data_IF_877133052090
#
_entry.id   IF_877133052090
#
_cell.length_a   1.000
_cell.length_b   1.000
_cell.length_c   1.000
_cell.angle_alpha   90.00
_cell.angle_beta   90.00
_cell.angle_gamma   90.00
#
_symmetry.space_group_name_H-M   'P 1'
#
loop_
_entity.id
_entity.type
_entity.pdbx_description
1 polymer ?
#
# COMPACT_ATOMS: atom_id res chain seq x y z
N UNK A 1 18.20 15.86 -7.89
CA UNK A 1 17.27 15.44 -8.89
C UNK A 1 16.06 16.36 -9.10
N UNK A 2 15.66 16.23 -10.82
CA UNK A 2 14.38 17.48 -11.04
C UNK A 2 12.94 16.91 -10.52
N UNK A 3 12.43 18.19 -9.95
CA UNK A 3 10.77 17.94 -9.38
C UNK A 3 9.95 17.04 -10.59
N UNK A 4 10.31 17.11 -11.75
CA UNK A 4 9.69 16.39 -12.73
C UNK A 4 9.40 15.32 -12.83
N UNK A 5 10.81 14.53 -12.01
CA UNK A 5 10.96 13.03 -12.22
C UNK A 5 10.44 12.46 -10.75
N UNK A 6 9.65 13.42 -10.10
CA UNK A 6 8.90 12.70 -8.92
C UNK A 6 7.89 11.95 -8.93
N UNK A 7 7.85 10.93 -8.54
CA UNK A 7 6.76 9.88 -9.03
C UNK A 7 5.42 10.80 -8.11
N UNK A 8 4.19 10.61 -8.92
CA UNK A 8 2.90 10.90 -8.37
C UNK A 8 3.15 10.58 -6.67
N UNK A 9 2.79 9.75 -6.60
CA UNK A 9 2.93 9.25 -4.64
C UNK A 9 3.44 9.52 -3.97
N UNK A 10 4.36 10.78 -4.25
CA UNK A 10 5.33 11.20 -3.65
C UNK A 10 5.14 12.92 -3.39
N UNK A 11 4.70 13.38 -4.54
CA UNK A 11 4.04 14.74 -4.17
C UNK A 11 3.20 14.62 -2.98
N UNK A 12 3.57 16.07 -2.57
CA UNK A 12 3.26 16.65 -0.77
C UNK A 12 2.17 16.90 -1.05
N UNK A 13 1.11 16.75 -0.05
CA UNK A 13 -0.01 17.57 -0.12
C UNK A 13 -0.10 17.69 1.49
N UNK A 14 -0.24 19.07 1.77
CA UNK A 14 -0.07 19.44 2.99
C UNK A 14 1.32 19.51 3.92
N UNK A 15 1.94 19.53 3.39
CA UNK A 15 3.73 18.95 3.52
C UNK A 15 3.90 17.62 3.78
N UNK A 16 3.29 16.64 3.30
CA UNK A 16 3.47 15.39 3.34
C UNK A 16 2.75 14.74 2.53
N UNK A 17 3.65 13.50 1.58
CA UNK A 17 3.79 12.93 0.47
C UNK A 17 2.51 12.21 0.37
N UNK A 18 1.83 11.85 -0.76
CA UNK A 18 0.20 11.71 -0.95
C UNK A 18 0.38 10.22 -0.42
N UNK A 19 1.72 8.96 -0.77
CA UNK A 19 1.30 7.94 -0.21
C UNK A 19 1.64 7.29 1.62
N UNK A 20 2.08 8.89 1.89
CA UNK A 20 1.94 8.69 3.50
C UNK A 20 0.73 8.99 4.38
N UNK A 21 -0.42 9.47 3.21
CA UNK A 21 -1.20 9.91 4.01
C UNK A 21 -2.29 8.69 3.79
N UNK A 22 -1.74 8.19 2.48
CA UNK A 22 -2.70 6.74 2.05
C UNK A 22 -1.96 5.70 3.43
N UNK A 23 -0.88 5.65 3.40
CA UNK A 23 -0.16 4.60 4.34
C UNK A 23 -0.69 4.71 5.92
N UNK A 24 -1.17 5.65 6.78
CA UNK A 24 -1.58 6.35 7.84
C UNK A 24 -2.78 5.60 7.84
N UNK A 25 -3.73 5.88 6.87
CA UNK A 25 -5.03 5.30 6.83
C UNK A 25 -4.91 3.94 7.49
N UNK A 26 -4.48 2.75 6.56
CA UNK A 26 -3.63 1.40 7.02
C UNK A 26 -3.27 1.36 8.06
N UNK A 27 -2.54 2.57 8.64
CA UNK A 27 -1.73 2.04 9.49
C UNK A 27 -2.43 2.09 10.76
N UNK A 28 -3.54 3.15 10.92
CA UNK A 28 -4.40 3.38 12.42
C UNK A 28 -5.33 1.86 12.01
N UNK A 29 -5.66 1.53 10.76
CA UNK A 29 -6.83 0.39 10.90
C UNK A 29 -6.23 -1.19 11.87
N UNK A 30 -7.24 -1.11 12.69
CA UNK A 30 -7.59 -2.25 13.57
C UNK A 30 -7.32 -3.60 12.79
N UNK A 31 -7.74 -3.71 12.26
CA UNK A 31 -7.95 -5.11 11.34
C UNK A 31 -6.15 -4.84 10.45
N UNK A 32 -5.53 -3.84 10.19
CA UNK A 32 -4.60 -4.20 9.26
C UNK A 32 -2.89 -4.66 10.52
N UNK A 33 -2.31 -6.12 9.59
CA UNK A 33 -1.84 -6.26 10.93
C UNK A 33 -0.33 -5.99 9.61
N UNK A 34 -0.23 -5.42 8.67
CA UNK A 34 1.01 -5.27 7.79
C UNK A 34 0.82 -4.37 6.61
N UNK A 35 1.51 -4.01 5.99
CA UNK A 35 1.83 -3.44 4.98
C UNK A 35 2.91 -3.60 4.27
N UNK A 36 2.99 -3.52 2.75
CA UNK A 36 3.78 -4.06 1.96
C UNK A 36 3.78 -2.61 0.79
N UNK A 37 4.85 -1.75 0.88
CA UNK A 37 4.69 -0.40 -0.11
C UNK A 37 5.65 -1.15 -1.52
N UNK A 38 5.24 -1.06 -2.52
CA UNK A 38 5.68 -1.03 -3.64
C UNK A 38 6.20 0.13 -4.74
N UNK A 39 6.95 0.72 -4.69
CA UNK A 39 7.21 1.88 -5.25
C UNK A 39 8.49 1.96 -6.30
N UNK A 40 8.85 2.89 -6.90
CA UNK A 40 10.11 3.21 -7.86
C UNK A 40 11.30 2.74 -7.12
N UNK A 41 12.18 1.85 -7.75
CA UNK A 41 13.32 1.63 -7.27
C UNK A 41 13.94 3.09 -6.59
N UNK A 42 14.13 3.54 -7.26
CA UNK A 42 15.17 4.83 -7.04
C UNK A 42 14.60 5.87 -5.97
N UNK A 43 13.37 5.40 -5.39
CA UNK A 43 12.55 6.25 -4.73
C UNK A 43 12.48 5.40 -3.00
N UNK A 44 13.24 4.06 -2.93
CA UNK A 44 13.04 3.40 -2.14
C UNK A 44 13.33 3.95 -0.98
N UNK A 45 14.78 4.48 -1.03
CA UNK A 45 15.36 5.36 -0.11
C UNK A 45 14.61 5.99 0.73
N UNK A 46 13.92 6.88 -0.27
CA UNK A 46 12.94 7.99 0.40
C UNK A 46 11.74 7.38 1.08
N UNK A 47 11.14 6.22 0.31
CA UNK A 47 10.20 5.73 1.57
C UNK A 47 10.74 5.15 2.42
N UNK A 48 11.97 5.00 2.96
CA UNK A 48 12.31 4.13 3.99
C UNK A 48 12.49 4.99 5.27
N UNK A 49 12.85 6.78 4.24
CA UNK A 49 13.07 7.52 5.35
C UNK A 49 11.88 8.16 5.87
N UNK A 50 10.73 7.99 5.07
CA UNK A 50 9.18 8.42 5.63
C UNK A 50 8.62 7.63 6.23
N UNK A 51 8.99 6.08 6.13
CA UNK A 51 8.87 5.03 7.07
C UNK A 51 8.72 5.35 8.53
N UNK A 52 10.07 5.95 8.54
CA UNK A 52 10.97 6.31 9.67
C UNK A 52 10.29 7.39 10.62
N UNK A 53 10.33 8.61 9.57
CA UNK A 53 9.97 10.10 10.14
C UNK A 53 8.24 9.85 10.36
N UNK A 54 7.55 9.01 9.62
CA UNK A 54 5.64 9.30 9.99
C UNK A 54 5.60 7.49 10.93
N UNK A 55 6.82 7.09 11.58
CA UNK A 55 6.64 5.69 12.39
C UNK A 55 5.20 4.84 11.44
N UNK A 56 5.64 4.74 10.54
CA UNK A 56 4.45 3.90 9.93
C UNK A 56 5.28 2.06 9.83
N UNK A 57 4.92 1.83 11.16
CA UNK A 57 5.55 0.76 11.97
C UNK A 57 4.78 -0.43 11.19
N UNK A 58 3.80 -0.45 10.34
CA UNK A 58 3.27 -1.83 9.97
C UNK A 58 3.83 -1.86 8.71
N UNK A 59 4.39 -1.20 8.47
CA UNK A 59 5.19 -1.41 6.67
C UNK A 59 6.31 -2.50 6.94
N UNK A 60 6.20 -3.36 6.42
CA UNK A 60 7.09 -5.12 6.74
C UNK A 60 8.51 -4.73 5.86
N UNK A 61 8.02 -4.31 4.36
CA UNK A 61 8.78 -4.40 3.72
C UNK A 61 8.76 -2.98 2.38
N UNK A 62 9.79 -2.67 1.91
CA UNK A 62 9.55 -1.64 0.68
C UNK A 62 10.17 -2.23 -0.69
N UNK A 63 9.82 -2.67 -1.57
CA UNK A 63 9.91 -3.41 -2.85
C UNK A 63 10.30 -2.41 -4.13
N UNK A 64 10.95 -2.70 -5.03
CA UNK A 64 10.54 -2.03 -6.12
C UNK A 64 9.39 -2.64 -7.23
N UNK A 65 8.62 -1.79 -8.11
CA UNK A 65 8.17 -1.89 -8.61
C UNK A 65 8.17 -2.86 -9.97
N UNK A 66 7.68 -3.34 -10.71
CA UNK A 66 8.04 -3.76 -11.96
C UNK A 66 7.52 -2.99 -13.21
N UNK A 67 7.83 -3.78 -14.52
CA UNK A 67 7.49 -2.72 -15.64
C UNK A 67 5.91 -2.44 -16.03
N UNK A 68 5.23 -3.16 -14.93
CA UNK A 68 3.94 -3.32 -15.80
C UNK A 68 3.10 -3.25 -14.07
N UNK A 69 2.07 -2.94 -14.18
CA UNK A 69 0.54 -2.67 -12.75
C UNK A 69 0.50 -4.09 -12.39
N UNK A 70 1.10 -4.83 -12.94
CA UNK A 70 0.64 -6.54 -12.36
C UNK A 70 1.70 -6.94 -11.98
N UNK A 71 2.82 -6.91 -12.53
CA UNK A 71 4.44 -7.34 -12.02
C UNK A 71 4.38 -6.50 -10.50
N UNK A 72 4.42 -5.48 -10.59
CA UNK A 72 4.07 -4.21 -9.23
C UNK A 72 3.50 -4.96 -8.04
N UNK A 73 2.25 -5.57 -8.40
CA UNK A 73 0.93 -6.25 -7.52
C UNK A 73 2.23 -7.58 -7.33
N UNK A 74 2.27 -8.37 -8.30
CA UNK A 74 2.93 -9.50 -7.87
C UNK A 74 4.28 -9.38 -7.12
N UNK A 75 5.12 -8.27 -7.42
CA UNK A 75 6.41 -8.15 -6.32
C UNK A 75 5.98 -8.31 -4.93
N UNK A 76 4.77 -6.91 -4.67
CA UNK A 76 4.53 -6.98 -3.59
C UNK A 76 3.99 -7.96 -2.74
N UNK A 77 2.95 -9.25 -3.35
CA UNK A 77 2.57 -10.56 -2.54
C UNK A 77 3.97 -11.02 -2.73
N UNK A 78 4.79 -11.25 -3.00
CA UNK A 78 5.83 -12.10 -3.31
C UNK A 78 6.76 -11.93 -1.60
N UNK A 79 6.31 -10.83 -1.22
CA UNK A 79 7.07 -9.78 -0.20
C UNK A 79 6.18 -9.78 0.88
N UNK A 80 4.81 -9.70 0.95
CA UNK A 80 3.75 -10.20 1.72
C UNK A 80 4.16 -11.55 2.10
N UNK A 81 4.46 -12.50 1.19
CA UNK A 81 4.30 -14.18 1.65
C UNK A 81 5.83 -13.90 2.27
N UNK A 82 6.68 -13.22 2.11
CA UNK A 82 8.07 -13.74 2.43
C UNK A 82 7.98 -12.84 4.07
N UNK A 83 7.15 -11.81 4.09
CA UNK A 83 7.44 -11.02 5.83
C UNK A 83 6.51 -11.91 6.93
N UNK A 84 4.76 -12.03 5.86
CA UNK A 84 3.86 -12.98 6.69
C UNK A 84 3.63 -13.80 6.54
N UNK A 85 4.28 -14.95 5.56
CA UNK A 85 4.27 -16.30 5.42
C UNK A 85 2.51 -16.57 4.22
N UNK A 86 2.39 -17.83 3.87
CA UNK A 86 1.17 -18.33 3.46
C UNK A 86 -0.30 -18.78 3.64
N UNK A 87 -0.23 -18.49 4.90
CA UNK A 87 -1.25 -18.89 5.43
C UNK A 87 -2.48 -18.11 5.75
N UNK A 88 -3.49 -18.29 5.64
CA UNK A 88 -5.35 -17.68 5.57
C UNK A 88 -4.80 -15.74 5.57
N UNK A 89 -3.71 -15.52 4.77
CA UNK A 89 -3.72 -14.21 5.42
C UNK A 89 -4.87 -13.05 4.45
N UNK A 90 -5.34 -12.42 4.04
CA UNK A 90 -6.37 -11.83 3.22
C UNK A 90 -5.18 -10.44 3.05
N UNK A 91 -5.65 -10.08 1.64
CA UNK A 91 -4.93 -8.91 1.20
C UNK A 91 -5.28 -8.21 0.42
N UNK A 92 -5.18 -6.79 0.54
CA UNK A 92 -5.98 -6.22 -0.16
C UNK A 92 -5.06 -5.03 -0.93
N UNK A 93 -5.31 -5.15 -2.00
CA UNK A 93 -4.05 -4.26 -2.80
C UNK A 93 -5.21 -2.25 -3.20
N UNK A 94 -4.09 -1.86 -3.11
CA UNK A 94 -4.67 -0.22 -2.98
C UNK A 94 -3.55 0.68 -3.73
N UNK A 95 -4.01 1.67 -4.22
CA UNK A 95 -3.32 2.46 -5.07
C UNK A 95 -2.79 3.95 -4.04
N UNK A 96 -1.12 4.32 -3.99
CA UNK A 96 -1.08 4.72 -2.73
C UNK A 96 -1.34 6.09 -3.04
N UNK A 97 -1.81 6.39 -4.39
CA UNK A 97 -2.34 8.14 -5.06
C UNK A 97 -3.39 8.71 -4.50
N UNK A 98 -4.23 7.01 -3.45
CA UNK A 98 -5.32 7.59 -3.93
C UNK A 98 -6.16 7.47 -2.08
N UNK A 99 -5.96 8.29 -1.51
CA UNK A 99 -5.77 8.65 0.18
C UNK A 99 -7.89 9.11 0.49
N UNK A 100 -8.45 9.01 -0.14
CA UNK A 100 -9.78 8.90 -0.03
C UNK A 100 -10.43 7.70 0.68
N UNK A 101 -9.78 6.89 0.39
CA UNK A 101 -10.44 5.66 1.46
C UNK A 101 -10.38 5.94 3.35
N UNK A 102 -11.15 5.07 3.46
CA UNK A 102 -11.55 5.93 4.99
C UNK A 102 -12.06 4.36 5.59
N UNK A 103 -11.89 4.13 6.96
CA UNK A 103 -11.58 2.74 7.69
C UNK A 103 -12.55 2.33 7.51
N UNK A 104 -13.74 2.45 7.31
CA UNK A 104 -15.14 1.78 6.94
C UNK A 104 -14.86 1.31 5.42
N UNK A 105 -14.26 1.46 4.71
CA UNK A 105 -13.87 1.02 3.55
C UNK A 105 -13.24 -0.28 3.42
N UNK A 106 -12.15 -0.02 4.66
CA UNK A 106 -11.19 -1.31 4.62
C UNK A 106 -12.04 -1.86 5.79
N UNK A 107 -12.74 -2.26 6.49
CA UNK A 107 -13.09 -3.32 7.23
C UNK A 107 -14.26 -4.11 5.86
N UNK A 108 -15.05 -2.61 5.37
CA UNK A 108 -16.11 -3.52 4.44
C UNK A 108 -15.63 -4.87 3.54
N UNK A 109 -14.30 -4.46 3.00
CA UNK A 109 -13.23 -4.95 2.07
C UNK A 109 -13.49 -6.32 2.89
N UNK A 110 -12.24 -5.97 3.84
CA UNK A 110 -12.02 -7.55 4.81
C UNK A 110 -12.77 -8.55 5.02
N UNK A 111 -14.11 -7.52 5.50
CA UNK A 111 -15.08 -8.68 5.46
C UNK A 111 -15.58 -9.19 4.57
N UNK A 112 -15.62 -8.64 3.43
CA UNK A 112 -15.81 -9.49 2.32
C UNK A 112 -15.51 -10.28 1.59
N UNK A 113 -14.09 -10.13 1.67
CA UNK A 113 -12.74 -11.07 1.46
C UNK A 113 -13.12 -12.46 2.50
N UNK A 114 -13.45 -12.37 3.84
CA UNK A 114 -14.05 -13.05 4.51
C UNK A 114 -15.22 -14.26 4.76
N UNK A 115 -15.99 -13.35 4.23
CA UNK A 115 -17.43 -14.06 3.57
C UNK A 115 -17.41 -14.54 1.71
N UNK A 116 -17.15 -14.03 1.05
CA UNK A 116 -16.65 -14.56 -0.67
C UNK A 116 -15.66 -14.71 -1.02
N UNK A 117 -14.34 -15.26 -0.56
CA UNK A 117 -13.08 -15.24 -0.72
C UNK A 117 -12.34 -14.41 -1.96
N UNK A 118 -12.99 -13.26 -2.01
CA UNK A 118 -12.44 -12.40 -2.90
C UNK A 118 -13.31 -11.11 -3.15
N UNK A 119 -12.34 -9.78 -2.36
CA UNK A 119 -12.96 -8.73 -2.41
C UNK A 119 -12.81 -7.84 -3.70
N UNK A 120 -11.54 -8.48 -4.52
CA UNK A 120 -11.12 -7.47 -5.88
C UNK A 120 -12.11 -7.30 -7.08
N UNK A 121 -12.56 -8.56 -6.88
CA UNK A 121 -13.65 -8.46 -8.30
C UNK A 121 -15.05 -8.06 -7.82
N UNK A 122 -14.81 -7.50 -6.72
CA UNK A 122 -16.63 -6.67 -6.12
C UNK A 122 -15.72 -4.83 -5.54
N UNK A 123 -14.93 -5.00 -5.97
CA UNK A 123 -14.26 -3.17 -5.14
C UNK A 123 -13.71 -3.02 -6.02
N UNK A 124 -13.78 -3.11 -7.82
CA UNK A 124 -13.05 -2.50 -8.57
C UNK A 124 -12.36 -0.94 -8.65
N UNK A 125 -13.51 -0.31 -7.73
CA UNK A 125 -13.06 1.26 -7.51
C UNK A 125 -12.03 1.68 -6.60
N UNK A 126 -11.19 0.46 -5.69
CA UNK A 126 -10.30 0.31 -5.58
C UNK A 126 -8.65 0.26 -6.00
N UNK A 127 -9.14 0.39 -7.34
CA UNK A 127 -7.79 -0.08 -8.14
C UNK A 127 -8.10 0.52 -9.32
N UNK A 128 -8.82 1.39 -9.57
CA UNK A 128 -9.32 2.67 -10.59
C UNK A 128 -8.15 3.82 -10.80
#
# INVERSE_FOLDING_TARGET
MNTKDRPKQFLLVHGKPIIVHTIEIFEHHQEIDGIIVVCVEDWIPYMQEMKYRYRLDKIGKIVPGGETGQLSIYNGLCAARDVYGVNDNIVLIHDGVRPLIDERTISDNIHCVKENGSAITRKRGLFD
#
